data_IF_519584111370
#
_entry.id   IF_519584111370
#
_cell.length_a   1.000
_cell.length_b   1.000
_cell.length_c   1.000
_cell.angle_alpha   90.00
_cell.angle_beta   90.00
_cell.angle_gamma   90.00
#
_symmetry.space_group_name_H-M   'P 1'
#
loop_
_entity.id
_entity.type
_entity.pdbx_description
1 polymer ?
#
# COMPACT_ATOMS: atom_id res chain seq x y z
N UNK A 1 34.60 6.59 -22.23
CA UNK A 1 33.54 7.60 -22.93
C UNK A 1 32.95 7.73 -21.88
N UNK A 2 32.42 8.57 -21.38
CA UNK A 2 31.72 9.22 -19.96
C UNK A 2 30.60 9.78 -20.96
N UNK A 3 29.31 9.50 -20.58
CA UNK A 3 28.04 9.94 -21.10
C UNK A 3 27.32 10.33 -19.82
N UNK A 4 27.64 11.81 -19.88
CA UNK A 4 27.17 12.35 -18.30
C UNK A 4 25.44 12.71 -18.96
N UNK A 5 24.63 12.06 -17.94
CA UNK A 5 22.82 12.46 -18.64
C UNK A 5 23.21 13.26 -17.57
N UNK A 6 22.12 14.49 -18.14
CA UNK A 6 21.80 15.63 -17.26
C UNK A 6 20.32 15.08 -16.30
N UNK A 7 19.84 15.66 -15.10
CA UNK A 7 18.29 14.96 -14.96
C UNK A 7 17.61 16.18 -15.76
N UNK A 8 16.64 15.39 -16.33
CA UNK A 8 15.63 16.01 -16.97
C UNK A 8 14.84 17.32 -15.98
N UNK A 9 14.14 18.48 -16.45
CA UNK A 9 13.61 19.69 -15.63
C UNK A 9 12.31 18.47 -15.54
N UNK A 10 11.38 18.67 -14.60
CA UNK A 10 10.03 18.83 -14.01
C UNK A 10 9.63 19.72 -14.67
N UNK A 11 8.87 19.02 -16.09
CA UNK A 11 7.91 19.67 -16.92
C UNK A 11 6.63 20.23 -15.71
N UNK A 12 6.31 21.29 -15.78
CA UNK A 12 4.86 21.60 -15.45
C UNK A 12 3.63 21.25 -15.53
N UNK A 13 2.50 20.93 -14.74
CA UNK A 13 1.55 20.70 -15.40
C UNK A 13 0.77 21.31 -16.35
N UNK A 14 -0.55 20.93 -17.06
CA UNK A 14 -1.11 21.82 -18.07
C UNK A 14 -2.16 22.66 -16.80
N UNK A 15 -2.36 24.15 -17.60
CA UNK A 15 -3.32 24.82 -16.50
C UNK A 15 -4.64 23.92 -17.37
N UNK A 16 -5.35 23.22 -16.35
CA UNK A 16 -6.66 23.05 -16.81
C UNK A 16 -7.71 24.17 -15.76
N UNK A 17 -8.11 25.44 -16.32
CA UNK A 17 -8.97 26.09 -16.05
C UNK A 17 -10.09 25.69 -16.54
N UNK A 18 -10.94 24.64 -15.04
CA UNK A 18 -12.26 24.61 -15.28
C UNK A 18 -13.31 25.52 -13.94
N UNK A 19 -13.58 26.19 -14.40
CA UNK A 19 -14.66 27.08 -13.11
C UNK A 19 -15.71 26.39 -13.09
N UNK A 20 -16.03 26.01 -11.46
CA UNK A 20 -17.11 25.16 -11.19
C UNK A 20 -17.15 26.01 -9.97
N UNK A 21 -18.51 26.97 -9.50
CA UNK A 21 -18.88 27.79 -8.42
C UNK A 21 -19.01 26.60 -7.56
N UNK A 22 -18.53 26.65 -6.38
CA UNK A 22 -18.89 25.84 -5.20
C UNK A 22 -19.39 26.60 -4.24
N UNK A 23 -20.47 27.11 -3.64
CA UNK A 23 -21.42 28.21 -2.81
C UNK A 23 -20.44 27.27 -1.63
N UNK A 24 -19.98 28.44 -0.54
CA UNK A 24 -19.55 28.51 0.59
C UNK A 24 -20.48 27.72 1.66
N UNK A 25 -20.44 26.76 2.33
CA UNK A 25 -21.10 25.96 3.60
C UNK A 25 -20.41 26.30 4.78
N UNK A 26 -20.23 27.21 5.26
CA UNK A 26 -19.51 27.26 6.74
C UNK A 26 -20.36 26.79 7.42
N UNK A 27 -20.11 25.23 8.13
CA UNK A 27 -20.54 24.67 9.70
C UNK A 27 -19.52 24.23 9.82
N UNK A 28 -19.46 25.08 11.24
CA UNK A 28 -18.49 24.93 12.07
C UNK A 28 -19.47 24.27 13.49
N UNK A 29 -19.13 22.70 13.14
CA UNK A 29 -19.79 21.43 14.41
C UNK A 29 -18.80 20.55 14.43
N UNK A 30 -18.12 20.37 16.20
CA UNK A 30 -16.99 20.03 16.60
C UNK A 30 -17.88 18.30 16.50
N UNK A 31 -17.29 17.45 15.76
CA UNK A 31 -17.52 15.74 15.70
C UNK A 31 -17.06 15.64 16.64
N UNK A 32 -17.54 15.65 18.10
CA UNK A 32 -17.03 14.19 18.87
C UNK A 32 -17.07 12.60 18.41
N UNK A 33 -16.70 12.50 17.45
CA UNK A 33 -16.83 10.96 17.11
C UNK A 33 -16.47 10.04 18.17
N UNK A 34 -17.58 9.87 19.12
CA UNK A 34 -17.29 8.75 19.49
C UNK A 34 -17.36 7.16 18.99
N UNK A 35 -16.27 6.83 18.85
CA UNK A 35 -15.50 5.85 18.30
C UNK A 35 -16.69 4.50 19.28
N UNK A 36 -17.82 4.20 19.31
CA UNK A 36 -18.56 3.19 19.78
C UNK A 36 -17.41 1.63 19.06
N UNK A 37 -16.65 1.15 19.91
CA UNK A 37 -16.14 -0.37 18.87
C UNK A 37 -17.83 -1.00 19.25
N UNK A 38 -18.82 -1.15 17.80
CA UNK A 38 -19.24 -1.92 17.22
C UNK A 38 -18.19 -3.37 17.15
N UNK A 39 -18.29 -4.33 18.38
CA UNK A 39 -18.16 -5.65 18.51
C UNK A 39 -18.45 -5.69 16.58
N UNK A 40 -17.95 -5.77 15.54
CA UNK A 40 -17.79 -6.76 14.21
C UNK A 40 -16.72 -7.97 15.06
N UNK A 41 -17.41 -8.72 15.81
CA UNK A 41 -17.73 -10.23 15.96
C UNK A 41 -17.67 -10.47 14.55
N UNK A 42 -16.82 -10.57 13.35
CA UNK A 42 -17.01 -10.67 12.09
C UNK A 42 -17.47 -12.68 12.03
N UNK A 43 -18.93 -12.95 12.40
CA UNK A 43 -19.20 -14.54 12.15
C UNK A 43 -18.83 -14.58 11.14
N UNK A 44 -18.06 -15.74 11.05
CA UNK A 44 -17.45 -16.38 9.50
C UNK A 44 -18.71 -16.75 8.26
N UNK A 45 -19.19 -15.74 7.63
CA UNK A 45 -20.55 -16.29 6.93
C UNK A 45 -20.48 -17.32 6.37
N UNK A 46 -21.31 -17.93 7.10
CA UNK A 46 -20.99 -19.73 6.57
C UNK A 46 -21.09 -19.92 4.84
N UNK A 47 -20.54 -20.65 4.46
CA UNK A 47 -20.30 -20.87 3.06
C UNK A 47 -19.63 -19.63 1.93
N UNK A 48 -18.43 -18.91 2.31
CA UNK A 48 -18.20 -18.43 1.23
C UNK A 48 -16.80 -19.04 0.72
N UNK A 49 -16.69 -19.69 -0.86
CA UNK A 49 -15.92 -20.53 -1.06
C UNK A 49 -14.58 -19.37 -1.58
N UNK A 50 -13.03 -19.87 -0.72
CA UNK A 50 -11.85 -18.91 -1.26
C UNK A 50 -11.85 -19.00 -2.18
N UNK A 51 -11.17 -17.71 -2.90
CA UNK A 51 -11.14 -17.76 -4.38
C UNK A 51 -9.86 -18.28 -4.88
N UNK A 52 -9.82 -18.69 -6.12
CA UNK A 52 -8.68 -19.31 -6.75
C UNK A 52 -7.34 -18.72 -6.51
N UNK A 53 -6.47 -19.16 -5.81
CA UNK A 53 -5.36 -18.62 -6.03
C UNK A 53 -4.55 -18.06 -7.16
N UNK A 54 -3.61 -16.83 -7.25
CA UNK A 54 -3.22 -16.13 -8.43
C UNK A 54 -1.77 -16.69 -8.17
N UNK A 55 -0.99 -16.81 -9.43
CA UNK A 55 0.09 -17.29 -10.09
C UNK A 55 0.66 -15.11 -10.13
N UNK A 56 0.97 -14.98 -9.26
CA UNK A 56 1.84 -13.29 -8.74
C UNK A 56 3.37 -13.26 -8.75
N UNK A 57 3.68 -12.33 -10.27
CA UNK A 57 5.35 -12.25 -10.49
C UNK A 57 5.60 -10.82 -9.30
N UNK A 58 6.57 -10.77 -8.50
CA UNK A 58 6.66 -9.45 -7.47
C UNK A 58 8.16 -8.54 -8.55
N UNK A 59 8.13 -7.17 -8.44
CA UNK A 59 8.85 -6.47 -9.14
C UNK A 59 9.56 -5.52 -7.57
N UNK A 60 10.20 -5.23 -7.49
CA UNK A 60 10.69 -4.15 -6.24
C UNK A 60 11.99 -3.98 -5.25
N UNK A 61 12.12 -3.11 -3.89
CA UNK A 61 13.56 -3.25 -3.14
C UNK A 61 13.14 -3.24 -2.15
N UNK A 62 13.74 -3.09 -1.28
CA UNK A 62 13.84 -3.00 -0.05
C UNK A 62 12.69 -2.91 0.85
N UNK A 63 11.56 -2.80 0.14
CA UNK A 63 10.65 -1.99 0.88
C UNK A 63 9.40 -2.88 0.43
N UNK A 64 9.92 -3.71 -0.74
CA UNK A 64 8.59 -4.82 -0.97
C UNK A 64 8.95 -5.96 -1.12
N UNK A 65 10.62 -6.38 -1.22
CA UNK A 65 10.79 -7.27 -1.13
C UNK A 65 10.73 -8.79 -0.19
N UNK A 66 9.81 -8.39 0.56
CA UNK A 66 9.59 -9.42 1.91
C UNK A 66 8.07 -9.68 0.97
N UNK A 67 7.00 -8.76 0.73
CA UNK A 67 5.71 -9.47 0.29
C UNK A 67 5.72 -10.33 0.23
N UNK A 68 5.96 -11.08 -1.52
CA UNK A 68 5.69 -12.51 -1.74
C UNK A 68 5.94 -13.69 -0.31
N UNK A 69 6.97 -13.36 0.17
CA UNK A 69 7.59 -14.65 1.43
C UNK A 69 5.91 -14.55 2.70
N UNK A 70 6.08 -13.37 2.73
CA UNK A 70 4.71 -13.03 3.37
C UNK A 70 3.30 -13.12 3.67
N UNK A 71 2.91 -13.20 2.38
CA UNK A 71 1.93 -13.08 1.71
C UNK A 71 1.30 -14.52 1.47
N UNK A 72 2.21 -15.63 1.29
CA UNK A 72 1.77 -16.77 1.11
C UNK A 72 1.15 -17.85 2.64
N UNK A 73 1.95 -17.56 3.90
CA UNK A 73 1.07 -18.06 5.15
C UNK A 73 -0.10 -17.32 5.18
N UNK A 74 -0.48 -16.46 4.79
CA UNK A 74 -1.95 -15.55 4.70
C UNK A 74 -2.78 -16.31 3.97
N UNK A 75 -2.37 -16.78 2.47
CA UNK A 75 -3.11 -17.13 1.56
C UNK A 75 -3.66 -18.80 2.56
N UNK A 76 -2.73 -19.42 2.59
CA UNK A 76 -2.89 -20.62 3.47
C UNK A 76 -3.94 -20.47 4.68
N UNK A 77 -3.51 -19.95 5.50
CA UNK A 77 -4.63 -19.15 6.32
C UNK A 77 -6.17 -18.81 6.16
N UNK A 78 -6.40 -17.98 4.72
CA UNK A 78 -7.57 -18.38 4.42
C UNK A 78 -8.37 -19.20 3.26
N UNK A 79 -7.62 -20.43 3.32
CA UNK A 79 -7.69 -21.87 2.78
C UNK A 79 -7.83 -21.36 1.06
N UNK A 80 -6.78 -20.46 0.43
CA UNK A 80 -6.38 -20.30 -0.74
C UNK A 80 -5.48 -21.04 -1.30
N UNK A 81 -6.18 -22.13 -2.32
CA UNK A 81 -5.56 -23.05 -3.03
C UNK A 81 -4.92 -22.57 -4.39
N UNK A 82 -3.16 -23.15 -4.87
CA UNK A 82 -3.43 -22.43 -6.01
C UNK A 82 -2.39 -21.40 -6.10
N UNK A 83 -2.23 -20.55 -4.84
CA UNK A 83 -1.32 -19.39 -4.52
C UNK A 83 0.10 -19.75 -4.67
N UNK A 84 0.68 -19.29 -6.14
CA UNK A 84 2.37 -19.18 -6.43
C UNK A 84 2.92 -17.86 -6.48
N UNK A 85 3.63 -17.49 -5.72
CA UNK A 85 4.85 -16.65 -6.03
C UNK A 85 5.90 -17.48 -7.26
N UNK A 86 5.46 -16.56 -8.65
CA UNK A 86 6.39 -16.77 -9.55
C UNK A 86 8.12 -16.36 -9.97
N UNK A 87 8.02 -15.21 -9.11
CA UNK A 87 9.28 -15.26 -8.54
C UNK A 87 9.23 -13.46 -8.04
N UNK A 88 10.35 -12.74 -7.85
CA UNK A 88 10.78 -11.38 -7.28
C UNK A 88 11.84 -10.88 -7.93
N UNK A 89 11.46 -10.36 -9.37
CA UNK A 89 12.75 -10.15 -9.98
C UNK A 89 12.55 -8.60 -10.48
N UNK A 90 14.03 -8.10 -10.51
CA UNK A 90 13.71 -6.27 -11.13
C UNK A 90 13.17 -6.72 -12.23
N UNK A 91 12.58 -5.27 -12.94
CA UNK A 91 11.42 -5.27 -14.07
C UNK A 91 12.28 -5.84 -15.76
N UNK A 92 13.86 -5.90 -15.87
CA UNK A 92 14.42 -6.54 -17.16
C UNK A 92 13.77 -7.40 -17.42
N UNK A 93 14.02 -8.49 -16.20
CA UNK A 93 13.89 -10.18 -15.40
C UNK A 93 12.12 -10.59 -15.73
N UNK A 94 11.61 -8.98 -15.37
CA UNK A 94 10.38 -9.90 -15.11
C UNK A 94 9.50 -9.49 -16.07
N UNK A 95 9.76 -8.83 -17.59
CA UNK A 95 9.45 -8.66 -19.05
C UNK A 95 9.65 -10.29 -19.57
N UNK A 96 11.22 -10.90 -19.33
CA UNK A 96 11.25 -12.11 -19.95
C UNK A 96 9.96 -13.29 -19.13
N UNK A 97 9.77 -13.60 -17.85
CA UNK A 97 8.81 -14.38 -17.64
C UNK A 97 7.45 -14.06 -17.85
N UNK A 98 7.06 -12.83 -17.94
CA UNK A 98 5.54 -11.95 -18.52
C UNK A 98 5.36 -12.89 -20.58
N UNK A 99 6.67 -11.83 -21.13
CA UNK A 99 6.18 -13.07 -22.49
C UNK A 99 6.55 -14.61 -22.54
N UNK A 100 6.39 -14.76 -21.41
CA UNK A 100 6.45 -16.19 -21.77
C UNK A 100 4.75 -16.81 -20.91
N UNK A 101 4.25 -16.15 -20.53
CA UNK A 101 2.63 -16.20 -19.71
C UNK A 101 3.02 -16.91 -18.68
N UNK A 102 1.50 -17.62 -18.19
CA UNK A 102 1.47 -18.15 -16.95
C UNK A 102 1.53 -17.38 -15.74
N UNK A 103 1.02 -15.55 -15.59
CA UNK A 103 1.11 -15.27 -14.72
C UNK A 103 -0.53 -14.68 -15.03
N UNK A 104 -1.25 -14.60 -14.03
CA UNK A 104 -2.17 -13.73 -13.39
C UNK A 104 -2.08 -12.55 -13.14
N UNK A 105 -0.95 -11.91 -12.02
CA UNK A 105 -1.09 -11.02 -11.36
C UNK A 105 0.54 -10.18 -11.66
N UNK A 106 0.97 -8.86 -11.61
CA UNK A 106 2.12 -8.47 -11.44
C UNK A 106 1.97 -7.40 -10.06
N UNK A 107 3.06 -7.54 -9.03
CA UNK A 107 2.50 -6.44 -8.18
C UNK A 107 3.96 -5.95 -7.74
N UNK A 108 3.98 -4.98 -7.96
CA UNK A 108 5.17 -3.62 -7.60
C UNK A 108 5.53 -2.79 -7.17
N UNK A 109 6.26 -2.84 -6.17
CA UNK A 109 7.05 -2.20 -5.25
C UNK A 109 7.62 -0.87 -5.67
N UNK A 110 6.86 0.34 -5.85
CA UNK A 110 6.90 1.75 -6.20
C UNK A 110 7.77 2.26 -4.60
N UNK A 111 8.72 2.92 -5.36
CA UNK A 111 9.51 4.16 -4.74
C UNK A 111 9.62 5.16 -5.64
N UNK A 112 9.07 6.44 -5.13
CA UNK A 112 9.26 8.19 -5.36
C UNK A 112 10.83 7.97 -6.06
N UNK A 113 12.08 7.43 -5.93
CA UNK A 113 13.60 7.31 -6.42
C UNK A 113 13.91 6.57 -7.50
N UNK A 114 12.69 5.86 -7.84
CA UNK A 114 12.65 4.86 -9.16
C UNK A 114 12.23 6.03 -10.28
N UNK A 115 12.15 7.22 -10.22
CA UNK A 115 11.60 8.00 -11.13
C UNK A 115 10.73 7.98 -11.91
N UNK A 116 9.92 8.47 -13.12
CA UNK A 116 8.95 7.88 -14.00
C UNK A 116 9.09 6.82 -14.42
N UNK A 117 8.54 5.68 -13.73
CA UNK A 117 8.12 4.75 -14.31
C UNK A 117 6.72 4.20 -15.00
N UNK A 118 6.31 5.37 -15.29
CA UNK A 118 4.95 4.95 -16.41
C UNK A 118 5.34 3.93 -17.26
N UNK A 119 6.30 4.15 -18.25
CA UNK A 119 6.48 3.63 -19.27
C UNK A 119 6.66 2.27 -18.88
N UNK A 120 7.19 1.64 -18.05
CA UNK A 120 7.73 0.20 -17.29
C UNK A 120 6.53 -0.33 -16.94
N UNK A 121 5.62 0.97 -15.92
CA UNK A 121 4.16 -0.42 -15.74
C UNK A 121 3.33 -0.54 -17.00
N UNK A 122 3.53 0.53 -17.63
CA UNK A 122 2.42 0.55 -18.92
C UNK A 122 3.26 -0.69 -19.59
N UNK A 123 4.06 -1.08 -19.69
CA UNK A 123 4.64 -2.14 -21.02
C UNK A 123 4.86 -3.75 -20.35
N UNK A 124 5.28 -3.55 -18.41
CA UNK A 124 4.81 -5.16 -18.35
C UNK A 124 3.22 -5.21 -17.84
N UNK A 125 2.34 -4.08 -18.20
CA UNK A 125 0.97 -4.32 -18.09
C UNK A 125 0.43 -4.60 -19.11
N UNK A 126 0.71 -3.84 -20.46
CA UNK A 126 0.27 -4.82 -21.59
C UNK A 126 0.88 -5.85 -22.32
N UNK A 127 1.57 -6.26 -21.64
CA UNK A 127 2.43 -7.73 -22.05
C UNK A 127 1.51 -8.71 -21.36
N UNK A 128 0.89 -8.53 -20.06
CA UNK A 128 0.45 -9.44 -19.08
C UNK A 128 -0.95 -9.48 -19.62
N UNK A 129 -1.54 -8.21 -20.01
CA UNK A 129 -2.71 -8.58 -20.95
C UNK A 129 -2.86 -9.07 -21.90
N UNK A 130 -1.65 -9.18 -23.14
CA UNK A 130 -1.60 -9.76 -24.08
C UNK A 130 -1.52 -11.62 -24.19
N UNK A 131 -0.98 -12.07 -22.64
CA UNK A 131 -1.08 -13.09 -22.62
C UNK A 131 -2.02 -13.59 -21.48
N UNK A 132 -2.67 -12.88 -20.45
CA UNK A 132 -3.62 -13.28 -19.68
C UNK A 132 -4.37 -12.44 -19.88
N UNK A 133 -5.85 -12.15 -20.65
CA UNK A 133 -6.75 -10.86 -20.56
C UNK A 133 -7.53 -11.01 -18.83
N UNK A 134 -7.59 -11.60 -18.47
CA UNK A 134 -7.61 -11.50 -16.68
C UNK A 134 -6.61 -11.11 -15.88
N UNK A 135 -5.55 -10.84 -16.40
CA UNK A 135 -4.14 -9.98 -15.66
C UNK A 135 -4.52 -8.41 -15.11
N UNK A 136 -3.55 -8.67 -13.96
CA UNK A 136 -3.92 -7.49 -13.10
C UNK A 136 -2.24 -7.15 -12.83
N UNK A 137 -2.06 -5.61 -12.91
CA UNK A 137 -0.52 -4.95 -12.29
C UNK A 137 -1.56 -4.31 -11.25
N UNK A 138 -0.95 -4.74 -10.17
CA UNK A 138 -0.55 -4.41 -8.55
C UNK A 138 0.30 -3.04 -8.35
N UNK A 139 0.71 -2.25 -8.16
CA UNK A 139 1.48 -0.92 -7.80
C UNK A 139 1.17 -0.53 -7.06
N UNK A 140 2.29 -0.76 -5.74
CA UNK A 140 1.79 -0.36 -4.28
C UNK A 140 2.90 0.85 -4.20
N UNK A 141 2.21 2.15 -3.45
CA UNK A 141 1.79 3.22 -3.09
C UNK A 141 2.54 3.39 -1.60
N UNK A 142 3.85 3.66 -1.45
CA UNK A 142 4.49 3.51 -0.46
C UNK A 142 4.66 4.84 0.54
N UNK A 143 4.90 4.59 2.25
CA UNK A 143 4.82 5.33 2.78
C UNK A 143 6.62 6.50 1.98
N UNK A 144 6.89 7.32 2.74
CA UNK A 144 8.00 8.53 1.82
C UNK A 144 8.96 8.94 2.83
N UNK A 145 10.10 8.62 2.30
CA UNK A 145 11.28 8.84 2.93
C UNK A 145 11.44 10.65 3.69
N UNK A 146 11.98 10.96 4.49
CA UNK A 146 11.94 11.57 5.00
C UNK A 146 10.67 12.48 4.74
N UNK A 147 9.56 12.04 5.51
CA UNK A 147 7.95 12.47 5.25
C UNK A 147 7.51 13.18 4.04
N UNK A 148 8.66 13.04 3.10
CA UNK A 148 8.41 13.43 2.04
C UNK A 148 9.05 14.91 1.29
N UNK A 149 9.85 15.66 2.72
CA UNK A 149 10.63 16.52 2.73
C UNK A 149 12.11 16.58 1.30
N UNK A 150 12.27 17.88 0.60
CA UNK A 150 12.98 18.03 -0.09
C UNK A 150 12.55 17.69 -1.21
N UNK A 151 11.78 16.50 -1.83
CA UNK A 151 11.09 16.12 -3.38
C UNK A 151 9.75 16.19 -3.50
N UNK A 152 8.78 16.29 -2.48
CA UNK A 152 7.53 16.13 -2.29
C UNK A 152 6.73 17.81 -1.60
N UNK A 153 7.42 17.63 -0.75
CA UNK A 153 7.21 18.98 0.05
C UNK A 153 8.42 20.13 -0.23
N UNK A 154 8.06 21.37 -0.03
CA UNK A 154 8.91 22.13 -0.25
C UNK A 154 10.20 22.96 0.51
N UNK A 155 10.36 21.53 1.52
CA UNK A 155 11.04 21.49 2.69
C UNK A 155 12.32 20.93 2.31
N UNK A 156 13.69 21.98 2.33
CA UNK A 156 15.42 21.45 2.08
C UNK A 156 15.88 20.33 3.44
N UNK A 157 14.62 20.04 4.35
CA UNK A 157 15.30 19.23 5.71
C UNK A 157 15.20 17.75 5.20
N UNK A 158 16.56 17.21 5.60
CA UNK A 158 16.58 15.78 5.38
C UNK A 158 16.64 15.32 7.16
N UNK A 159 15.74 13.93 7.13
CA UNK A 159 16.09 13.10 8.12
C UNK A 159 17.76 12.65 8.22
N UNK A 160 18.00 12.93 9.51
CA UNK A 160 19.81 12.31 9.73
C UNK A 160 19.69 11.30 10.66
N UNK A 161 19.11 10.91 11.27
CA UNK A 161 18.56 9.41 11.97
C UNK A 161 17.03 9.38 12.40
N UNK A 162 16.94 8.23 13.01
CA UNK A 162 15.41 7.25 13.11
C UNK A 162 14.49 8.42 13.80
N UNK A 163 14.55 9.12 15.07
CA UNK A 163 13.81 9.85 15.79
C UNK A 163 13.46 11.16 14.89
N UNK A 164 14.49 11.59 14.41
CA UNK A 164 13.66 12.56 13.10
C UNK A 164 12.16 12.78 12.88
N UNK A 165 11.57 11.14 12.51
CA UNK A 165 10.31 11.16 12.14
C UNK A 165 9.10 10.84 13.45
N UNK A 166 9.57 10.98 14.78
CA UNK A 166 8.88 11.37 16.02
C UNK A 166 8.02 13.26 15.88
N UNK A 167 8.71 13.54 15.15
CA UNK A 167 8.53 15.02 15.15
C UNK A 167 7.96 15.27 13.91
N UNK A 168 7.12 14.48 13.23
CA UNK A 168 6.32 14.69 11.85
C UNK A 168 4.65 14.58 12.67
N UNK A 169 4.16 15.60 11.69
CA UNK A 169 3.16 16.36 12.27
C UNK A 169 1.80 15.13 11.02
N UNK A 170 1.19 14.13 11.55
CA UNK A 170 0.39 13.79 10.40
C UNK A 170 -0.46 13.86 9.66
N UNK A 171 -0.45 14.88 9.83
CA UNK A 171 -1.36 16.16 8.97
C UNK A 171 -0.41 16.36 7.54
N UNK A 172 0.98 16.53 7.59
CA UNK A 172 1.78 16.95 6.96
C UNK A 172 2.39 15.64 6.27
N UNK A 173 2.62 14.66 6.94
CA UNK A 173 2.77 13.25 6.50
C UNK A 173 1.51 12.65 5.19
N UNK A 174 0.32 12.97 6.08
CA UNK A 174 -0.72 12.71 4.78
C UNK A 174 -0.58 13.92 3.76
N UNK A 175 -0.35 14.82 3.63
CA UNK A 175 -0.55 16.09 2.83
C UNK A 175 0.54 15.09 1.54
N UNK A 176 1.76 14.94 2.32
CA UNK A 176 2.92 14.33 1.30
C UNK A 176 2.48 13.17 0.17
N UNK A 177 1.91 12.33 1.32
CA UNK A 177 1.15 10.82 0.76
C UNK A 177 0.25 11.38 -0.40
N UNK A 178 -0.92 11.63 0.36
CA UNK A 178 -1.67 12.42 -1.21
C UNK A 178 -1.56 13.17 -2.42
N UNK A 179 -0.11 13.85 -2.34
CA UNK A 179 0.31 14.14 -3.52
C UNK A 179 0.64 13.57 -4.36
N UNK A 180 1.29 12.41 -3.81
CA UNK A 180 2.90 11.36 -4.38
C UNK A 180 1.31 10.04 -4.64
N UNK A 181 -0.01 9.95 -4.18
CA UNK A 181 -0.54 9.50 -4.74
C UNK A 181 -1.61 9.86 -5.92
N UNK A 182 -1.71 10.69 -5.59
CA UNK A 182 -2.65 11.27 -7.26
C UNK A 182 -1.40 11.51 -8.45
N UNK A 183 -0.28 11.08 -8.53
CA UNK A 183 0.45 11.00 -9.71
C UNK A 183 0.25 9.73 -10.18
N UNK A 184 0.28 9.00 -9.15
CA UNK A 184 -0.01 7.15 -9.52
C UNK A 184 -0.98 6.68 -9.51
N UNK A 185 -2.06 7.58 -9.66
CA UNK A 185 -3.64 7.53 -9.36
C UNK A 185 -3.66 7.52 -11.35
N UNK A 186 -3.25 9.18 -11.80
CA UNK A 186 -3.43 9.61 -13.10
C UNK A 186 -2.54 8.28 -13.96
N UNK A 187 -1.32 7.83 -13.04
CA UNK A 187 -1.10 6.37 -14.19
C UNK A 187 -2.08 5.18 -14.12
N UNK A 188 -2.42 5.16 -13.51
CA UNK A 188 -3.73 4.10 -13.37
C UNK A 188 -5.03 4.66 -14.42
N UNK A 189 -5.04 5.47 -14.36
CA UNK A 189 -6.12 6.24 -15.02
C UNK A 189 -5.81 6.16 -16.61
N UNK A 190 -5.13 6.34 -17.04
CA UNK A 190 -3.93 6.33 -18.46
C UNK A 190 -4.03 5.20 -18.45
N UNK A 191 -3.34 4.19 -18.35
CA UNK A 191 -3.34 2.65 -18.40
C UNK A 191 -4.11 1.98 -18.48
N UNK A 192 -5.94 2.36 -17.26
CA UNK A 192 -6.85 1.49 -17.47
C UNK A 192 -7.51 2.33 -18.78
N UNK A 193 -7.83 3.43 -19.15
CA UNK A 193 -8.43 3.99 -20.58
C UNK A 193 -7.72 2.95 -21.55
N UNK A 194 -6.10 3.08 -21.83
CA UNK A 194 -5.13 2.60 -22.89
C UNK A 194 -5.85 1.06 -23.14
N UNK A 195 -6.11 0.22 -21.98
CA UNK A 195 -6.38 -1.18 -22.02
C UNK A 195 -8.06 -1.15 -22.32
N UNK A 196 -8.41 -0.20 -22.09
CA UNK A 196 -10.06 0.04 -22.34
C UNK A 196 -11.19 -0.99 -21.65
N UNK A 197 -10.28 -0.85 -20.33
CA UNK A 197 -10.56 -1.61 -18.94
C UNK A 197 -10.07 -1.53 -17.72
N UNK A 198 -10.22 -1.92 -16.80
CA UNK A 198 -9.53 -1.90 -15.72
C UNK A 198 -8.65 -2.66 -15.10
N UNK A 199 -7.33 -2.27 -15.38
CA UNK A 199 -6.27 -3.57 -15.10
C UNK A 199 -4.93 -3.52 -14.37
N UNK A 200 -4.65 -2.31 -13.82
CA UNK A 200 -3.53 -1.68 -12.78
C UNK A 200 -5.27 -1.03 -11.87
N UNK A 201 -4.10 -1.25 -10.75
CA UNK A 201 -4.54 -1.27 -9.24
C UNK A 201 -3.79 -0.55 -8.54
N UNK A 202 -4.07 0.08 -7.90
CA UNK A 202 -3.19 0.78 -6.58
C UNK A 202 -3.17 -0.05 -5.01
N UNK A 203 -2.10 -0.23 -4.50
CA UNK A 203 -2.29 -0.45 -3.15
C UNK A 203 -2.05 -0.18 -2.10
N UNK A 204 -2.60 0.58 -1.34
CA UNK A 204 -2.75 2.17 -0.82
C UNK A 204 -1.84 2.21 0.97
N UNK A 205 -0.47 1.69 0.81
CA UNK A 205 0.42 1.40 2.39
C UNK A 205 0.58 2.31 2.68
N UNK A 206 0.96 3.66 1.76
CA UNK A 206 1.63 4.57 2.33
C UNK A 206 -0.28 5.27 3.52
N UNK A 207 -1.06 5.28 2.71
CA UNK A 207 -2.42 4.90 3.39
C UNK A 207 -1.86 4.80 4.86
N UNK A 208 -2.50 3.55 4.65
CA UNK A 208 -2.05 2.65 5.86
C UNK A 208 -1.15 2.33 6.88
N UNK A 209 0.33 3.09 6.78
CA UNK A 209 1.13 3.47 7.27
C UNK A 209 0.67 4.95 7.92
N UNK A 210 0.08 6.32 6.98
CA UNK A 210 -0.60 7.57 8.07
C UNK A 210 -1.35 7.20 9.33
N UNK A 211 -2.32 6.09 8.70
CA UNK A 211 -3.05 5.60 10.08
C UNK A 211 -2.37 4.97 11.08
N UNK A 212 -1.90 3.79 10.96
CA UNK A 212 -1.18 3.09 11.79
C UNK A 212 -0.21 4.22 12.58
N UNK A 213 0.66 5.39 12.09
CA UNK A 213 1.27 6.31 12.60
C UNK A 213 0.02 7.43 13.79
N UNK A 214 -0.94 7.63 13.08
CA UNK A 214 -1.65 8.32 13.86
C UNK A 214 -2.03 7.54 15.26
N UNK A 215 -2.51 6.10 15.09
CA UNK A 215 -2.58 5.70 16.31
C UNK A 215 -1.99 5.80 17.30
N UNK A 216 -0.24 5.40 17.09
CA UNK A 216 1.20 5.59 17.77
C UNK A 216 1.08 6.90 17.97
N UNK A 217 0.73 8.01 17.72
CA UNK A 217 0.86 9.91 18.26
C UNK A 217 -0.33 9.86 19.25
N UNK A 218 -1.44 9.05 19.10
CA UNK A 218 -2.23 9.44 19.73
C UNK A 218 -2.48 8.63 21.23
N UNK A 219 -1.43 7.54 21.25
CA UNK A 219 -1.32 6.77 22.08
C UNK A 219 -2.46 5.72 21.98
N UNK A 220 -2.76 4.81 21.25
CA UNK A 220 -3.96 4.08 20.89
C UNK A 220 -3.28 2.56 20.14
N UNK A 221 -1.58 2.78 19.94
CA UNK A 221 -1.19 1.86 19.15
C UNK A 221 -0.73 0.80 20.57
N UNK A 222 -1.01 -0.67 21.09
CA UNK A 222 0.30 -1.28 22.21
C UNK A 222 1.53 -1.23 22.22
N UNK A 223 2.03 -0.96 23.05
CA UNK A 223 3.76 -1.21 22.94
C UNK A 223 4.12 -0.26 22.03
N UNK A 224 3.63 0.78 21.17
CA UNK A 224 4.50 1.51 20.56
C UNK A 224 4.01 2.80 20.87
N UNK A 225 4.84 3.79 21.15
CA UNK A 225 4.61 5.24 21.75
C UNK A 225 5.14 6.16 21.23
N UNK A 226 6.13 5.64 19.87
CA UNK A 226 7.49 6.68 18.86
C UNK A 226 6.84 6.08 18.06
N UNK A 227 6.83 7.07 16.54
CA UNK A 227 6.71 6.88 15.24
C UNK A 227 7.81 6.47 14.97
N UNK A 228 9.24 6.68 15.04
CA UNK A 228 10.10 6.46 14.86
C UNK A 228 10.35 4.30 15.18
N UNK A 229 9.79 4.23 16.35
CA UNK A 229 9.87 2.79 16.68
C UNK A 229 9.03 1.67 15.35
N UNK A 230 8.51 2.39 14.29
CA UNK A 230 7.88 1.53 13.54
C UNK A 230 9.16 1.10 12.19
N UNK A 231 9.88 2.13 12.10
CA UNK A 231 11.56 1.51 11.15
C UNK A 231 12.56 1.52 11.62
N UNK A 232 13.38 0.79 10.88
CA UNK A 232 14.68 0.56 11.38
C UNK A 232 15.73 1.48 11.12
N UNK A 233 15.50 2.22 10.22
CA UNK A 233 16.55 3.79 10.07
C UNK A 233 15.78 4.63 9.60
N UNK A 234 16.67 5.71 9.46
CA UNK A 234 16.55 7.23 8.76
C UNK A 234 16.20 7.22 7.10
N UNK A 235 16.59 6.19 6.13
CA UNK A 235 15.51 5.98 5.31
C UNK A 235 14.35 5.04 5.21
N UNK A 236 13.54 4.66 6.17
CA UNK A 236 12.27 4.47 7.17
C UNK A 236 11.83 2.78 6.26
N UNK A 237 13.02 2.08 6.32
CA UNK A 237 13.11 0.73 6.03
C UNK A 237 12.20 0.22 7.00
N UNK A 238 10.70 -0.82 6.52
CA UNK A 238 9.91 -0.77 7.28
C UNK A 238 10.03 -2.12 8.75
N UNK A 239 10.12 -1.47 9.91
CA UNK A 239 10.05 -2.55 10.23
C UNK A 239 8.84 -3.55 11.02
N UNK A 240 8.35 -4.25 11.81
CA UNK A 240 8.08 -5.75 11.51
C UNK A 240 6.63 -5.39 11.36
N UNK A 241 6.21 -4.18 12.10
CA UNK A 241 4.71 -4.02 12.44
C UNK A 241 4.46 -3.11 10.99
N UNK A 242 5.04 -2.67 10.04
CA UNK A 242 4.95 -2.06 8.95
C UNK A 242 4.98 -3.03 7.70
N UNK A 243 6.00 -3.89 7.98
CA UNK A 243 5.93 -5.43 7.13
C UNK A 243 4.31 -6.10 6.76
N UNK A 244 3.78 -6.50 8.11
CA UNK A 244 2.70 -6.68 8.42
C UNK A 244 1.82 -6.33 7.56
N UNK A 245 1.64 -4.83 7.78
CA UNK A 245 0.38 -3.77 7.55
C UNK A 245 0.79 -4.08 6.10
N UNK A 246 1.94 -3.80 5.58
CA UNK A 246 2.00 -4.14 3.96
C UNK A 246 1.48 -5.24 3.57
N UNK A 247 1.93 -6.41 4.04
CA UNK A 247 1.88 -7.39 3.71
C UNK A 247 -0.02 -8.05 3.78
N UNK A 248 -0.75 -7.48 4.59
CA UNK A 248 -2.35 -7.60 4.62
C UNK A 248 -2.87 -6.94 3.73
N UNK A 249 -2.37 -5.30 3.52
CA UNK A 249 -2.63 -4.48 2.62
C UNK A 249 -2.77 -5.37 0.79
N UNK A 250 -1.29 -5.62 0.86
CA UNK A 250 -1.32 -6.36 -0.40
C UNK A 250 -2.24 -7.96 -0.74
N UNK A 251 -2.39 -8.94 0.57
CA UNK A 251 -3.57 -10.01 0.13
C UNK A 251 -4.69 -9.12 0.28
N UNK A 252 -4.97 -8.03 0.93
CA UNK A 252 -6.78 -7.59 0.75
C UNK A 252 -6.61 -7.33 -0.90
N UNK A 253 -5.65 -6.51 -1.03
CA UNK A 253 -5.80 -6.31 -2.44
C UNK A 253 -5.88 -7.45 -3.50
N UNK A 254 -4.79 -8.01 -3.69
CA UNK A 254 -4.55 -9.56 -5.03
C UNK A 254 -6.72 -10.27 -4.43
N UNK A 255 -6.80 -10.00 -3.01
CA UNK A 255 -7.73 -11.35 -2.95
C UNK A 255 -9.16 -10.97 -3.14
N UNK A 256 -9.23 -9.55 -3.14
CA UNK A 256 -10.84 -8.94 -2.14
C UNK A 256 -11.51 -9.32 -1.36
N UNK A 257 -10.62 -9.30 -0.12
CA UNK A 257 -11.22 -9.72 0.96
C UNK A 257 -10.33 -9.33 2.10
N UNK A 258 -10.86 -9.75 3.28
CA UNK A 258 -9.90 -8.85 4.62
C UNK A 258 -9.04 -10.08 4.79
N UNK A 259 -7.98 -9.56 5.51
CA UNK A 259 -7.14 -10.56 5.83
C UNK A 259 -7.76 -11.20 6.70
N UNK A 260 -6.67 -12.95 6.78
CA UNK A 260 -7.33 -13.95 8.40
C UNK A 260 -7.22 -13.20 9.26
N UNK A 261 -8.32 -14.02 10.07
CA UNK A 261 -8.46 -13.64 11.41
C UNK A 261 -6.59 -13.65 12.41
N UNK A 262 -6.71 -13.14 12.85
CA UNK A 262 -4.84 -12.81 13.85
C UNK A 262 -5.92 -13.96 15.12
N UNK A 263 -4.83 -15.27 15.18
CA UNK A 263 -4.65 -16.48 15.89
C UNK A 263 -5.00 -15.45 17.68
N UNK A 264 -5.82 -15.72 18.14
CA UNK A 264 -6.20 -15.42 19.82
C UNK A 264 -5.09 -16.07 20.60
N UNK A 265 -4.70 -15.10 21.83
CA UNK A 265 -3.54 -15.99 22.56
C UNK A 265 -4.25 -16.91 23.79
N UNK A 266 -3.85 -17.96 24.01
CA UNK A 266 -4.21 -18.89 25.00
C UNK A 266 -4.32 -18.20 26.19
N UNK A 267 -5.66 -19.34 26.40
CA UNK A 267 -6.02 -18.94 28.08
C UNK A 267 -4.53 -18.77 28.98
N UNK A 268 -4.54 -17.92 29.82
CA UNK A 268 -3.95 -17.22 30.66
C UNK A 268 -2.72 -16.62 30.22
N UNK A 269 -2.94 -15.85 29.02
CA UNK A 269 -1.85 -15.46 28.40
C UNK A 269 -1.20 -14.43 28.93
N UNK A 270 -0.14 -13.63 29.05
CA UNK A 270 0.21 -12.69 29.76
C UNK A 270 0.57 -11.23 28.86
N UNK A 271 0.45 -10.27 29.83
CA UNK A 271 -0.28 -9.01 28.71
C UNK A 271 0.85 -8.69 27.56
N UNK A 272 1.51 -9.22 27.44
CA UNK A 272 2.85 -8.78 26.28
C UNK A 272 2.18 -9.89 24.75
N UNK A 273 1.61 -10.86 25.22
CA UNK A 273 0.66 -11.91 24.31
C UNK A 273 -0.33 -11.35 23.47
N UNK A 274 -1.18 -10.38 24.74
CA UNK A 274 -2.31 -9.77 24.90
C UNK A 274 -2.20 -8.38 23.62
N UNK A 275 -1.15 -7.54 23.89
CA UNK A 275 -0.89 -6.96 23.25
C UNK A 275 -0.32 -6.69 21.64
N UNK A 276 0.28 -7.91 21.53
CA UNK A 276 0.88 -8.84 20.36
C UNK A 276 -0.11 -9.06 19.41
N UNK A 277 -1.25 -9.57 20.09
CA UNK A 277 -2.54 -10.01 19.23
C UNK A 277 -3.65 -8.68 19.26
N UNK A 278 -3.60 -7.77 19.90
CA UNK A 278 -3.70 -6.93 19.78
C UNK A 278 -3.61 -5.81 18.36
N UNK A 279 -2.52 -5.70 18.47
CA UNK A 279 -1.13 -5.07 17.48
C UNK A 279 -1.88 -5.98 16.64
N UNK A 280 -2.12 -6.84 15.70
CA UNK A 280 -2.00 -7.70 14.56
C UNK A 280 -3.51 -7.42 14.33
N UNK A 281 -4.83 -7.54 15.08
CA UNK A 281 -5.60 -7.13 14.90
C UNK A 281 -6.39 -5.58 14.17
N UNK A 282 -5.53 -4.52 14.57
CA UNK A 282 -5.18 -3.75 14.55
C UNK A 282 -4.82 -3.23 13.28
N UNK A 283 -3.70 -3.61 12.78
CA UNK A 283 -3.40 -3.81 11.45
C UNK A 283 -3.97 -4.28 10.48
N UNK A 284 -4.42 -5.36 11.04
CA UNK A 284 -5.89 -6.03 9.85
C UNK A 284 -6.64 -5.26 9.93
N UNK A 285 -7.38 -4.58 10.64
CA UNK A 285 -8.39 -3.43 10.48
C UNK A 285 -8.22 -2.59 9.66
N UNK A 286 -7.19 -1.44 9.94
CA UNK A 286 -6.48 -0.52 9.04
C UNK A 286 -6.07 -1.15 7.51
N UNK A 287 -5.67 -2.18 7.41
CA UNK A 287 -5.10 -2.85 5.84
C UNK A 287 -6.39 -3.07 5.40
N UNK A 288 -7.39 -3.47 5.38
CA UNK A 288 -8.88 -3.57 5.48
C UNK A 288 -9.84 -2.56 4.60
N UNK A 289 -9.95 -1.40 6.06
CA UNK A 289 -10.59 -0.41 5.57
C UNK A 289 -9.68 0.19 4.58
N UNK A 290 -8.34 0.69 4.63
CA UNK A 290 -7.52 1.12 3.89
C UNK A 290 -7.68 0.61 1.70
N UNK A 291 -7.73 -0.52 2.19
CA UNK A 291 -8.05 -1.30 0.70
C UNK A 291 -9.46 -1.14 0.32
N UNK A 292 -10.47 -1.57 0.91
CA UNK A 292 -11.70 -1.02 0.46
C UNK A 292 -12.14 -0.03 0.78
N UNK A 293 -11.88 0.55 1.01
CA UNK A 293 -11.96 2.40 1.03
C UNK A 293 -11.69 3.32 -0.03
N UNK A 294 -10.36 2.38 -0.82
CA UNK A 294 -9.66 3.01 -1.91
C UNK A 294 -10.15 2.37 -3.38
N UNK A 295 -10.78 3.70 -3.62
CA UNK A 295 -11.32 3.23 -5.39
C UNK A 295 -10.37 2.33 -6.20
N UNK A 296 -9.04 3.22 -6.38
CA UNK A 296 -7.75 2.84 -7.13
C UNK A 296 -7.51 0.75 -6.54
N UNK A 297 -8.32 0.62 -5.41
CA UNK A 297 -7.33 -0.61 -4.99
C UNK A 297 -8.32 -1.98 -5.50
N UNK A 298 -9.44 -1.62 -6.15
CA UNK A 298 -10.79 -2.39 -7.22
C UNK A 298 -11.15 -3.48 -6.01
N UNK A 299 -10.89 -2.91 -5.33
CA UNK A 299 -12.18 -3.86 -3.87
C UNK A 299 -13.40 -3.08 -3.67
N UNK A 300 -14.41 -3.61 -4.12
CA UNK A 300 -15.93 -3.46 -3.70
C UNK A 300 -16.24 -2.85 -2.53
N UNK A 301 -16.63 -1.58 -2.34
CA UNK A 301 -16.94 -1.25 -0.98
C UNK A 301 -18.38 -2.10 -0.55
N UNK A 302 -18.39 -2.79 0.66
CA UNK A 302 -19.37 -3.59 0.92
C UNK A 302 -20.90 -2.88 0.90
#
# INVERSE_FOLDING_TARGET
>A
MNSSRTPALLLAPPNLTRRSSFKRITLAAGVIVLLTFLDASGEDAPGRVPPKGLRVLYSGASWHNFVPKLVEPLTKAAGIQGHENVGNLPYPKSVLVLEKGGVDAYSWGYGWWNGDLLPDVEAVTGLGVKQNPEFRTYVQTAWLVHDGLGYILKDARKFTKIEDYDDSKITDVQAAVDKMQRVIEAWADRINEKQGKRVMFLVPVGYAVVKLRALVVDGKFPKVTKQSELFHDAMPHPGSLIMALQTYCHFSALYRMPPPDAVPPPDGADQAQKDDYAQQVILRNIAWETVSGYPYAGVAPK
#
